data_IF_390233800910
#
_entry.id   IF_390233800910
#
_cell.length_a   1.000
_cell.length_b   1.000
_cell.length_c   1.000
_cell.angle_alpha   90.00
_cell.angle_beta   90.00
_cell.angle_gamma   90.00
#
_symmetry.space_group_name_H-M   'P 1'
#
loop_
_entity.id
_entity.type
_entity.pdbx_description
1 polymer ?
#
# COMPACT_ATOMS: atom_id res chain seq x y z
N UNK A 1 -16.59 6.38 -11.57
CA UNK A 1 -15.28 6.29 -10.86
C UNK A 1 -14.27 5.57 -11.37
N UNK A 2 -13.66 6.18 -12.75
CA UNK A 2 -12.77 5.36 -13.33
C UNK A 2 -11.55 5.19 -12.76
N UNK A 3 -11.13 4.00 -12.28
CA UNK A 3 -10.25 3.44 -11.08
C UNK A 3 -8.77 3.87 -11.92
N UNK A 4 -7.90 4.23 -11.21
CA UNK A 4 -6.29 4.85 -12.12
C UNK A 4 -5.97 3.42 -12.94
N UNK A 5 -5.20 3.58 -13.96
CA UNK A 5 -4.33 2.37 -14.82
C UNK A 5 -3.24 2.80 -14.26
N UNK A 6 -2.90 1.29 -12.74
CA UNK A 6 -1.94 1.14 -12.86
C UNK A 6 -0.39 1.12 -13.96
N UNK A 7 0.45 1.57 -13.54
CA UNK A 7 2.05 0.88 -14.84
C UNK A 7 2.60 0.30 -13.48
N UNK A 8 2.92 -1.15 -14.20
CA UNK A 8 4.05 -2.05 -13.28
C UNK A 8 5.48 -1.22 -13.11
N UNK A 9 6.23 -0.60 -14.61
CA UNK A 9 7.52 -0.38 -14.92
C UNK A 9 7.60 0.81 -14.36
N UNK A 10 6.53 1.76 -14.01
CA UNK A 10 6.82 3.11 -13.36
C UNK A 10 6.52 2.70 -12.06
N UNK A 11 5.82 1.82 -11.33
CA UNK A 11 5.95 1.36 -9.81
C UNK A 11 6.85 1.06 -9.70
N UNK A 12 7.54 0.35 -10.19
CA UNK A 12 9.03 -0.60 -9.40
C UNK A 12 10.49 0.33 -9.87
N UNK A 13 10.17 1.86 -10.04
CA UNK A 13 11.37 2.53 -10.59
C UNK A 13 12.16 2.68 -8.40
N UNK A 14 11.11 2.58 -8.04
CA UNK A 14 11.32 2.84 -6.34
C UNK A 14 10.78 1.75 -5.35
N UNK A 15 11.42 0.47 -6.02
CA UNK A 15 10.88 -0.42 -5.02
C UNK A 15 11.92 -1.06 -4.17
N UNK A 16 13.29 -0.43 -4.40
CA UNK A 16 14.35 -0.58 -3.15
C UNK A 16 13.77 0.13 -2.12
N UNK A 17 12.83 1.70 -1.92
CA UNK A 17 12.59 2.13 -1.21
C UNK A 17 11.33 2.05 -0.36
N UNK A 18 10.08 1.19 -1.32
CA UNK A 18 9.12 0.37 -0.79
C UNK A 18 9.24 -0.98 -0.65
N UNK A 19 10.21 -1.45 -0.52
CA UNK A 19 10.51 -2.44 0.38
C UNK A 19 10.67 -2.43 1.34
N UNK A 20 11.12 -1.68 2.00
CA UNK A 20 11.31 -1.45 3.09
C UNK A 20 10.34 -1.46 4.65
N UNK A 21 9.57 -0.42 3.98
CA UNK A 21 8.41 -0.30 5.09
C UNK A 21 7.74 -1.67 5.00
N UNK A 22 7.48 -2.37 4.10
CA UNK A 22 7.03 -3.84 3.98
C UNK A 22 7.89 -4.73 5.29
N UNK A 23 9.04 -5.26 4.58
CA UNK A 23 9.97 -5.37 5.93
C UNK A 23 9.73 -5.67 7.35
N UNK A 24 9.83 -3.86 7.43
CA UNK A 24 9.96 -3.16 8.99
C UNK A 24 8.20 -3.89 9.46
N UNK A 25 7.34 -3.87 9.08
CA UNK A 25 5.78 -4.39 9.18
C UNK A 25 5.88 -5.80 9.51
N UNK A 26 6.64 -6.59 8.40
CA UNK A 26 6.65 -8.35 8.40
C UNK A 26 7.81 -8.39 9.51
N UNK A 27 8.58 -8.00 10.37
CA UNK A 27 9.27 -8.28 11.62
C UNK A 27 8.72 -8.03 12.66
N UNK A 28 7.51 -6.67 12.94
CA UNK A 28 6.78 -6.70 14.03
C UNK A 28 5.43 -7.94 14.10
N UNK A 29 4.92 -8.63 12.72
CA UNK A 29 4.52 -10.21 12.66
C UNK A 29 4.73 -10.89 13.93
N UNK A 30 4.30 -11.27 15.24
CA UNK A 30 4.59 -12.42 15.49
C UNK A 30 4.53 -13.71 15.41
N UNK A 31 5.19 -14.94 15.56
CA UNK A 31 5.07 -16.40 15.20
C UNK A 31 3.88 -16.62 15.56
N UNK A 32 3.29 -17.10 13.90
CA UNK A 32 2.05 -17.65 13.33
C UNK A 32 0.93 -18.92 14.09
N UNK A 33 0.04 -18.95 14.54
CA UNK A 33 -0.32 -19.65 14.67
C UNK A 33 0.11 -21.15 13.95
N UNK A 34 0.07 -21.39 13.16
CA UNK A 34 0.78 -22.91 12.66
C UNK A 34 1.86 -23.18 12.75
N UNK A 35 2.91 -22.02 13.35
CA UNK A 35 4.57 -22.49 13.51
C UNK A 35 4.33 -22.63 15.14
N UNK A 36 3.32 -22.57 16.41
CA UNK A 36 2.93 -22.50 17.34
C UNK A 36 2.68 -23.92 17.46
N UNK A 37 1.79 -24.57 16.34
CA UNK A 37 1.34 -25.75 16.50
C UNK A 37 1.28 -26.64 15.16
N UNK A 38 2.73 -26.96 14.49
CA UNK A 38 2.38 -27.89 13.26
C UNK A 38 1.79 -28.98 13.09
N UNK A 39 1.25 -29.24 13.71
CA UNK A 39 -0.28 -29.94 13.29
C UNK A 39 -1.25 -29.49 12.87
N UNK A 40 -1.35 -28.54 12.79
CA UNK A 40 -2.49 -27.39 12.27
C UNK A 40 -2.02 -27.13 10.92
N UNK A 41 -0.69 -27.80 10.10
CA UNK A 41 -0.62 -27.84 8.66
C UNK A 41 -0.01 -26.28 8.28
N UNK A 42 0.47 -26.00 6.88
CA UNK A 42 1.15 -25.09 6.96
C UNK A 42 0.44 -23.87 6.87
N UNK A 43 0.98 -22.28 7.42
CA UNK A 43 0.23 -21.25 7.34
C UNK A 43 -0.09 -20.17 6.74
N UNK A 44 -1.12 -20.08 6.24
CA UNK A 44 -2.57 -19.37 5.17
C UNK A 44 -2.27 -18.32 5.54
N UNK A 45 -1.44 -17.71 4.26
CA UNK A 45 -1.43 -16.24 4.14
C UNK A 45 -2.49 -15.55 3.14
N UNK A 46 -2.77 -14.54 3.13
CA UNK A 46 -3.81 -13.26 2.17
C UNK A 46 -3.08 -11.98 2.19
N UNK A 47 -2.16 -11.71 0.57
CA UNK A 47 -1.86 -10.62 0.97
C UNK A 47 -2.78 -9.81 -0.22
N UNK A 48 -3.66 -8.86 1.18
CA UNK A 48 -4.78 -7.94 0.26
C UNK A 48 -4.27 -6.77 -0.89
N UNK A 49 -3.93 -6.61 -2.03
CA UNK A 49 -3.45 -5.85 -3.09
C UNK A 49 -2.15 -5.98 -3.08
N UNK A 50 -1.99 -7.16 -3.44
CA UNK A 50 -0.21 -7.96 -3.89
C UNK A 50 0.43 -6.83 -4.97
N UNK A 51 -0.28 -6.62 -5.45
CA UNK A 51 0.61 -6.03 -7.21
C UNK A 51 0.90 -6.80 -7.98
N UNK A 52 1.97 -6.62 -8.61
CA UNK A 52 2.96 -7.20 -9.32
C UNK A 52 3.52 -8.81 -8.77
N UNK A 53 3.30 -8.79 -7.24
CA UNK A 53 3.85 -9.82 -6.36
C UNK A 53 5.29 -9.91 -5.97
N UNK A 54 6.09 -8.52 -6.31
CA UNK A 54 7.73 -9.07 -6.32
C UNK A 54 7.49 -8.47 -4.23
N UNK A 55 6.75 -7.82 -4.07
CA UNK A 55 6.99 -7.71 -2.12
C UNK A 55 6.13 -8.96 -2.05
N UNK A 56 4.90 -9.73 -1.78
CA UNK A 56 4.44 -10.83 -1.98
C UNK A 56 5.22 -12.12 -1.66
N UNK A 57 6.62 -12.17 -2.46
CA UNK A 57 7.68 -13.29 -2.38
C UNK A 57 8.55 -13.17 -1.07
N UNK A 58 8.21 -11.75 -0.20
CA UNK A 58 8.74 -11.89 0.90
C UNK A 58 8.34 -12.96 2.45
N UNK A 59 6.77 -12.92 2.11
CA UNK A 59 6.58 -13.87 2.85
C UNK A 59 6.48 -15.12 2.75
N UNK A 60 7.05 -16.06 1.55
CA UNK A 60 7.35 -17.00 1.51
C UNK A 60 9.13 -17.44 1.64
N UNK A 61 10.08 -16.50 1.58
CA UNK A 61 11.21 -16.11 2.17
C UNK A 61 10.91 -16.58 4.26
N UNK A 62 9.93 -15.97 4.49
CA UNK A 62 10.07 -15.96 5.98
C UNK A 62 9.22 -16.61 6.45
N UNK A 63 8.24 -17.30 5.71
CA UNK A 63 6.99 -18.66 5.84
C UNK A 63 7.18 -19.67 4.29
N UNK A 64 8.68 -19.97 4.73
CA UNK A 64 8.86 -20.83 3.54
C UNK A 64 7.61 -22.13 3.42
N UNK A 65 7.27 -22.77 4.10
CA UNK A 65 6.25 -23.90 4.13
C UNK A 65 4.53 -22.70 4.00
N UNK A 66 4.30 -21.75 3.88
CA UNK A 66 3.35 -20.90 3.71
C UNK A 66 2.84 -21.20 2.64
N UNK A 67 1.17 -21.49 2.58
CA UNK A 67 0.54 -20.92 1.39
C UNK A 67 0.00 -19.81 1.33
N UNK A 68 0.58 -18.83 0.77
CA UNK A 68 0.21 -17.79 0.08
C UNK A 68 -0.43 -17.14 -1.05
N UNK A 69 -1.19 -16.21 -0.42
CA UNK A 69 -2.32 -16.23 -2.10
C UNK A 69 -2.65 -14.74 -1.95
N UNK A 70 -1.91 -13.97 -3.21
CA UNK A 70 -1.98 -12.58 -3.35
C UNK A 70 -3.41 -12.31 -4.24
N UNK A 71 -3.59 -11.06 -3.59
CA UNK A 71 -4.95 -10.46 -4.56
C UNK A 71 -5.24 -9.41 -4.46
N UNK A 72 -5.22 -9.09 -5.90
CA UNK A 72 -5.53 -7.66 -6.64
C UNK A 72 -6.52 -7.48 -7.32
N UNK A 73 -7.09 -6.22 -7.61
CA UNK A 73 -7.65 -6.42 -8.43
C UNK A 73 -7.33 -5.73 -9.98
N UNK A 74 -6.17 -5.40 -10.06
CA UNK A 74 -6.13 -4.87 -11.50
C UNK A 74 -5.21 -6.16 -12.15
N UNK A 75 -5.58 -6.39 -13.33
CA UNK A 75 -5.47 -7.33 -14.44
C UNK A 75 -4.09 -7.50 -14.52
N UNK A 76 -3.83 -6.37 -14.71
CA UNK A 76 -2.28 -5.91 -15.53
C UNK A 76 -1.19 -6.49 -14.72
N UNK A 77 -1.68 -6.30 -13.35
CA UNK A 77 -0.57 -6.45 -12.28
C UNK A 77 -0.41 -7.61 -11.69
N UNK A 78 -2.28 -8.70 -11.63
CA UNK A 78 -2.14 -9.81 -11.62
C UNK A 78 -1.04 -11.01 -12.92
N UNK A 79 -1.51 -10.55 -14.09
CA UNK A 79 -1.31 -11.36 -15.13
C UNK A 79 0.60 -11.35 -14.82
N UNK A 80 1.40 -10.20 -14.61
CA UNK A 80 2.47 -10.45 -14.20
C UNK A 80 3.07 -11.36 -13.12
N UNK A 81 2.34 -10.89 -11.61
CA UNK A 81 2.82 -12.24 -10.79
C UNK A 81 2.46 -13.23 -10.81
N UNK A 82 1.40 -13.91 -11.48
CA UNK A 82 1.21 -15.25 -11.97
C UNK A 82 2.19 -15.94 -13.08
N UNK A 83 2.89 -14.69 -14.33
CA UNK A 83 4.43 -15.11 -14.66
C UNK A 83 5.66 -15.54 -14.01
N UNK A 84 5.62 -14.52 -13.44
CA UNK A 84 6.70 -14.15 -12.61
C UNK A 84 7.23 -14.47 -11.07
N UNK A 85 6.24 -15.08 -10.63
CA UNK A 85 5.80 -15.22 -9.33
C UNK A 85 5.44 -16.70 -8.83
N UNK A 86 4.23 -16.81 -9.60
CA UNK A 86 3.64 -18.37 -8.78
C UNK A 86 3.89 -19.09 -9.18
N UNK A 87 3.58 -20.30 -8.06
CA UNK A 87 3.79 -21.42 -7.91
C UNK A 87 4.50 -22.54 -6.21
N UNK A 88 5.34 -23.63 -6.40
CA UNK A 88 5.94 -23.92 -5.25
C UNK A 88 6.99 -23.08 -5.07
N UNK A 89 7.18 -23.13 -3.47
CA UNK A 89 8.16 -22.36 -3.02
C UNK A 89 9.07 -23.57 -2.27
N UNK A 90 10.11 -22.90 -2.36
CA UNK A 90 11.74 -23.53 -2.15
C UNK A 90 11.56 -24.44 -0.69
N UNK A 91 10.64 -23.75 -0.03
CA UNK A 91 10.52 -24.68 1.64
C UNK A 91 9.10 -25.47 1.39
N UNK A 92 8.51 -26.36 0.50
CA UNK A 92 7.40 -26.35 0.10
C UNK A 92 6.20 -26.46 0.53
N UNK A 93 6.03 -24.60 0.37
CA UNK A 93 4.53 -24.19 0.61
C UNK A 93 4.49 -23.48 -0.73
N UNK A 94 3.57 -23.00 -1.21
CA UNK A 94 3.19 -22.51 -2.83
C UNK A 94 3.01 -21.03 -2.63
N UNK A 95 2.72 -20.08 -3.60
CA UNK A 95 2.88 -18.84 -3.70
C UNK A 95 1.36 -18.85 -5.29
N UNK A 96 0.36 -18.59 -4.83
CA UNK A 96 -0.96 -18.22 -5.71
C UNK A 96 -1.09 -17.37 -6.07
N UNK A 97 -2.08 -16.53 -7.04
CA UNK A 97 -2.74 -15.37 -6.83
C UNK A 97 -4.02 -15.25 -7.58
N UNK A 98 -4.71 -14.11 -7.15
CA UNK A 98 -6.36 -14.27 -7.59
C UNK A 98 -7.07 -13.10 -7.12
N UNK A 99 -7.93 -12.27 -8.24
CA UNK A 99 -8.03 -11.27 -8.91
C UNK A 99 -9.44 -11.08 -7.56
N UNK A 100 -8.95 -10.18 -6.52
CA UNK A 100 -10.04 -9.86 -6.07
C UNK A 100 -10.04 -7.98 -5.58
N UNK A 101 -11.33 -7.37 -5.12
CA UNK A 101 -11.43 -6.05 -4.64
C UNK A 101 -11.39 -6.02 -2.96
N UNK A 102 -10.48 -5.38 -2.83
CA UNK A 102 -10.08 -5.47 -1.19
C UNK A 102 -11.51 -4.68 -0.56
N UNK A 103 -11.92 -3.59 -1.49
CA UNK A 103 -13.74 -3.18 -0.91
C UNK A 103 -14.62 -3.95 -0.60
N UNK A 104 -14.45 -5.09 -1.37
CA UNK A 104 -15.56 -6.19 -1.47
C UNK A 104 -14.82 -7.96 -0.99
N UNK A 105 -13.84 -7.76 -0.75
CA UNK A 105 -13.17 -8.99 -0.54
C UNK A 105 -13.76 -9.59 0.90
N UNK A 106 -14.29 -11.18 0.66
CA UNK A 106 -14.80 -11.65 1.78
C UNK A 106 -13.91 -12.66 1.71
N UNK A 107 -13.13 -13.30 2.84
CA UNK A 107 -12.05 -14.13 2.81
C UNK A 107 -13.43 -15.51 2.78
N UNK A 108 -12.37 -16.16 1.79
CA UNK A 108 -12.67 -17.67 1.58
C UNK A 108 -12.41 -18.61 2.53
N UNK A 109 -11.39 -18.64 3.59
CA UNK A 109 -10.84 -19.69 4.16
C UNK A 109 -10.38 -18.55 5.49
N UNK A 110 -10.38 -19.89 6.48
CA UNK A 110 -8.91 -18.91 7.72
C UNK A 110 -8.02 -18.86 7.01
N UNK A 111 -7.11 -17.74 8.05
CA UNK A 111 -6.11 -17.48 7.65
C UNK A 111 -5.41 -17.07 8.99
N UNK A 112 -4.13 -17.55 8.76
CA UNK A 112 -3.11 -17.21 10.17
C UNK A 112 -2.47 -15.84 10.26
N UNK A 113 -2.16 -15.55 8.83
CA UNK A 113 -1.78 -13.84 8.61
C UNK A 113 -2.31 -13.24 7.06
N UNK A 114 -3.18 -12.08 7.41
CA UNK A 114 -3.81 -11.35 6.99
C UNK A 114 -2.84 -9.96 6.89
N UNK A 115 -2.47 -9.93 5.66
CA UNK A 115 -1.90 -8.33 5.38
C UNK A 115 -1.92 -7.55 4.35
N UNK A 116 -1.51 -6.42 4.26
CA UNK A 116 -1.62 -5.50 3.42
C UNK A 116 -0.56 -4.41 3.32
N UNK A 117 0.08 -3.98 2.33
CA UNK A 117 0.97 -3.36 1.61
C UNK A 117 0.88 -2.35 0.97
N UNK A 118 0.57 -0.84 1.55
CA UNK A 118 -0.11 0.59 0.64
C UNK A 118 -1.20 0.37 -0.02
N UNK A 119 -1.92 -0.15 0.23
CA UNK A 119 -3.48 -0.38 -0.57
C UNK A 119 -4.32 0.67 -0.19
N UNK A 120 -4.95 0.09 1.81
CA UNK A 120 -5.98 0.30 2.03
C UNK A 120 -6.34 2.10 1.66
N UNK A 121 -5.10 3.14 2.21
CA UNK A 121 -5.23 4.45 1.44
C UNK A 121 -6.30 4.37 -0.11
N UNK A 122 -6.56 3.67 -0.68
CA UNK A 122 -7.43 3.58 -1.89
C UNK A 122 -8.18 3.36 -2.14
N UNK A 123 -8.91 2.12 -0.96
CA UNK A 123 -10.03 1.45 -0.15
C UNK A 123 -10.85 2.15 0.69
N UNK A 124 -11.90 3.79 0.23
CA UNK A 124 -12.80 4.07 0.96
C UNK A 124 -13.64 3.01 2.16
N UNK A 125 -13.60 3.40 2.83
CA UNK A 125 -14.33 2.60 4.42
C UNK A 125 -13.56 1.73 4.71
N UNK A 126 -12.34 1.35 4.40
CA UNK A 126 -11.55 0.12 4.82
C UNK A 126 -11.56 -0.15 6.03
N UNK A 127 -11.20 0.42 7.05
CA UNK A 127 -11.71 0.24 8.09
C UNK A 127 -12.84 -0.64 9.25
N UNK A 128 -14.01 -0.12 8.21
CA UNK A 128 -14.99 -1.03 8.33
C UNK A 128 -15.30 -2.71 8.16
N UNK A 129 -13.73 -2.61 6.72
CA UNK A 129 -13.97 -4.21 6.72
C UNK A 129 -12.91 -4.88 7.78
N UNK A 130 -12.45 -4.38 8.80
CA UNK A 130 -11.63 -5.10 10.00
C UNK A 130 -12.58 -6.28 10.21
N UNK A 131 -13.74 -5.76 10.64
CA UNK A 131 -14.94 -6.98 11.36
C UNK A 131 -14.88 -8.59 10.51
N UNK A 132 -14.94 -8.16 9.46
CA UNK A 132 -14.71 -9.69 8.50
C UNK A 132 -13.23 -10.09 8.44
N UNK A 133 -12.67 -9.44 8.51
CA UNK A 133 -10.58 -9.95 8.32
C UNK A 133 -10.58 -10.23 9.21
N UNK A 134 -10.73 -9.81 10.53
CA UNK A 134 -10.58 -10.16 11.88
C UNK A 134 -10.91 -11.45 11.99
N UNK A 135 -12.72 -11.71 11.90
CA UNK A 135 -13.49 -12.68 11.98
C UNK A 135 -12.35 -13.99 11.18
N UNK A 136 -12.29 -14.00 10.10
CA UNK A 136 -11.33 -14.95 9.32
C UNK A 136 -10.24 -15.70 9.94
N UNK A 137 -9.24 -14.48 10.78
CA UNK A 137 -8.10 -14.90 10.96
C UNK A 137 -8.72 -16.38 12.67
N UNK A 138 -7.44 -17.25 12.32
CA UNK A 138 -7.70 -18.22 13.26
C UNK A 138 -7.26 -17.53 14.85
N UNK A 139 -7.71 -18.24 15.97
CA UNK A 139 -7.08 -17.82 16.87
C UNK A 139 -5.43 -17.37 17.28
N UNK A 140 -5.17 -16.07 17.43
CA UNK A 140 -3.98 -15.82 17.79
C UNK A 140 -3.33 -15.74 16.17
N UNK A 141 -3.92 -15.72 15.27
CA UNK A 141 -3.83 -14.75 13.97
C UNK A 141 -3.60 -13.50 13.92
N UNK A 142 -2.73 -12.89 13.00
CA UNK A 142 -2.36 -11.67 12.94
C UNK A 142 -3.25 -10.93 11.54
N UNK A 143 -3.53 -9.61 11.79
CA UNK A 143 -4.08 -8.75 11.10
C UNK A 143 -3.00 -7.82 10.91
N UNK A 144 -1.95 -7.11 9.99
CA UNK A 144 -1.41 -6.38 9.84
C UNK A 144 -1.28 -6.17 8.46
N UNK A 145 -0.93 -4.32 8.88
CA UNK A 145 -0.81 -3.64 7.52
C UNK A 145 -0.45 -2.14 7.41
N UNK A 146 0.55 -1.48 6.26
CA UNK A 146 0.94 -0.42 6.60
C UNK A 146 0.17 0.66 5.35
N UNK A 147 0.57 1.75 5.68
CA UNK A 147 -0.47 2.83 4.92
C UNK A 147 0.48 4.10 4.92
N UNK A 148 1.15 4.86 3.56
CA UNK A 148 1.54 5.61 3.23
C UNK A 148 0.36 7.15 4.22
N UNK A 149 1.41 7.51 5.42
CA UNK A 149 0.54 8.43 6.25
C UNK A 149 1.14 9.82 6.33
N UNK A 150 1.03 10.57 4.59
CA UNK A 150 1.82 12.13 4.29
C UNK A 150 0.70 12.44 3.61
N UNK A 151 -0.49 12.52 3.88
CA UNK A 151 -1.21 13.02 3.14
C UNK A 151 -1.18 14.60 2.97
N UNK A 152 -0.60 15.31 4.22
CA UNK A 152 -0.50 16.11 4.65
C UNK A 152 0.72 17.22 3.91
N UNK A 153 1.39 16.37 3.70
CA UNK A 153 3.28 16.21 3.40
C UNK A 153 2.73 17.36 1.72
N UNK A 154 3.81 18.31 1.92
CA UNK A 154 3.66 19.21 0.88
C UNK A 154 3.36 18.49 -0.44
N UNK A 155 4.48 17.35 -0.85
CA UNK A 155 4.06 17.10 -2.38
C UNK A 155 2.34 16.78 -2.81
N UNK A 156 1.32 16.17 -1.26
CA UNK A 156 0.38 15.78 -1.44
C UNK A 156 -0.84 17.27 -1.34
N UNK A 157 -0.19 18.29 0.05
CA UNK A 157 -1.05 19.81 0.34
C UNK A 157 -1.06 20.24 -1.70
N UNK A 158 0.05 20.81 -1.94
CA UNK A 158 0.86 21.20 -3.21
C UNK A 158 -0.28 21.29 -4.40
N UNK A 159 -0.38 19.85 -4.45
CA UNK A 159 -1.03 19.12 -5.45
C UNK A 159 -2.32 19.56 -5.60
N UNK A 160 -3.35 19.38 -4.06
CA UNK A 160 -4.54 19.46 -4.19
C UNK A 160 -5.03 21.03 -3.83
N UNK A 161 -4.01 21.72 -3.12
CA UNK A 161 -4.31 23.20 -3.34
C UNK A 161 -4.11 23.94 -4.99
N UNK A 162 -2.98 22.88 -6.22
CA UNK A 162 -2.61 24.10 -7.36
C UNK A 162 -4.39 23.17 -8.18
N UNK A 163 -4.79 22.14 -8.00
CA UNK A 163 -6.09 21.52 -8.42
C UNK A 163 -7.57 22.04 -7.81
N UNK A 164 -7.25 23.06 -6.82
CA UNK A 164 -8.24 23.56 -6.61
C UNK A 164 -8.85 25.29 -7.04
N UNK A 165 -7.57 25.61 -7.77
CA UNK A 165 -7.21 27.40 -8.45
C UNK A 165 -8.62 27.09 -9.33
N UNK A 166 -8.55 28.73 -9.74
CA UNK A 166 -9.80 28.04 -10.78
C UNK A 166 -9.20 27.69 -12.23
N UNK A 167 -8.34 28.16 -12.71
CA UNK A 167 -7.84 26.74 -13.79
C UNK A 167 -7.49 25.48 -13.75
N UNK A 168 -7.57 24.91 -12.61
CA UNK A 168 -7.90 23.34 -12.61
C UNK A 168 -9.38 22.89 -11.91
N UNK A 169 -9.71 23.59 -11.22
CA UNK A 169 -10.50 23.24 -10.18
C UNK A 169 -12.22 22.64 -10.79
N UNK A 170 -12.31 22.60 -12.13
CA UNK A 170 -13.41 21.89 -12.72
C UNK A 170 -13.20 20.49 -13.16
N UNK A 171 -11.79 20.43 -13.42
CA UNK A 171 -11.30 18.79 -13.68
C UNK A 171 -10.68 18.20 -12.72
N UNK A 172 -10.03 18.53 -11.45
CA UNK A 172 -9.06 17.58 -10.75
C UNK A 172 -9.71 17.63 -9.44
N UNK A 173 -10.52 18.75 -9.15
CA UNK A 173 -11.01 18.81 -7.22
C UNK A 173 -11.31 17.98 -6.76
N UNK A 174 -12.07 16.77 -7.62
CA UNK A 174 -12.92 15.65 -6.89
C UNK A 174 -12.26 14.47 -7.43
N UNK A 175 -10.93 14.74 -8.56
CA UNK A 175 -10.12 13.59 -8.68
C UNK A 175 -9.26 13.31 -7.96
N UNK A 176 -8.64 13.97 -7.03
CA UNK A 176 -7.61 13.52 -5.93
C UNK A 176 -7.86 12.75 -4.83
N UNK A 177 -6.89 12.20 -4.10
CA UNK A 177 -7.42 11.60 -3.11
C UNK A 177 -7.14 12.45 -1.66
N UNK A 178 -8.56 12.48 -0.76
CA UNK A 178 -8.99 13.59 0.29
C UNK A 178 -8.16 12.77 1.64
N UNK A 179 -8.06 13.82 2.76
CA UNK A 179 -7.73 14.30 3.60
C UNK A 179 -7.86 12.76 4.96
N UNK A 180 -9.18 12.55 4.63
CA UNK A 180 -9.65 11.40 5.72
C UNK A 180 -9.57 9.83 4.65
N UNK A 181 -8.54 9.32 3.81
CA UNK A 181 -8.07 8.30 3.59
C UNK A 181 -7.51 7.27 4.04
N UNK A 182 -7.01 8.05 5.27
CA UNK A 182 -6.28 7.18 6.24
C UNK A 182 -6.75 7.85 7.30
N UNK A 183 -6.80 7.01 8.87
CA UNK A 183 -7.25 7.38 10.02
C UNK A 183 -5.86 7.11 10.91
N UNK A 184 -6.21 8.00 11.79
CA UNK A 184 -5.15 8.45 12.72
C UNK A 184 -5.23 7.33 13.50
N UNK A 185 -3.96 7.05 13.89
CA UNK A 185 -3.10 6.08 14.71
C UNK A 185 -3.78 5.67 15.83
N UNK A 186 -4.09 6.40 16.29
CA UNK A 186 -5.24 6.04 17.25
C UNK A 186 -6.87 5.88 17.43
N UNK A 187 -7.44 5.97 15.94
CA UNK A 187 -8.57 4.92 15.15
C UNK A 187 -8.11 3.96 15.04
N UNK A 188 -7.27 3.54 14.49
CA UNK A 188 -6.65 2.31 14.20
C UNK A 188 -6.90 1.10 15.35
N UNK A 189 -6.01 1.87 16.28
CA UNK A 189 -6.27 1.14 17.52
C UNK A 189 -7.29 0.86 18.49
N UNK A 190 -8.05 1.85 18.37
CA UNK A 190 -9.45 1.54 19.10
C UNK A 190 -10.02 0.71 18.36
N UNK A 191 -10.54 0.82 16.55
CA UNK A 191 -11.11 -0.53 16.03
C UNK A 191 -11.05 -1.88 16.50
N UNK A 192 -9.33 -1.88 16.44
CA UNK A 192 -8.62 -3.27 16.24
C UNK A 192 -9.10 -4.28 18.09
N UNK A 193 -8.78 -2.91 18.41
CA UNK A 193 -8.84 -3.54 19.75
C UNK A 193 -10.40 -4.00 20.18
N UNK A 194 -11.12 -3.10 20.01
CA UNK A 194 -12.84 -3.20 19.61
C UNK A 194 -13.20 -4.56 19.55
N UNK A 195 -12.37 -5.39 18.54
CA UNK A 195 -12.66 -6.35 18.02
C UNK A 195 -11.95 -7.99 18.91
N UNK A 196 -11.49 -7.15 19.49
CA UNK A 196 -10.60 -7.91 20.74
C UNK A 196 -9.45 -8.39 20.26
N UNK A 197 -8.38 -7.91 19.68
CA UNK A 197 -6.93 -7.87 18.98
C UNK A 197 -6.18 -7.04 20.07
N UNK A 198 -5.12 -7.77 20.45
CA UNK A 198 -3.92 -7.39 20.97
C UNK A 198 -3.24 -6.76 19.92
N UNK A 199 -3.24 -5.14 20.29
CA UNK A 199 -2.62 -4.09 19.01
C UNK A 199 -1.30 -3.38 19.08
N UNK A 200 -0.85 -3.57 18.14
CA UNK A 200 0.23 -2.11 17.76
C UNK A 200 0.37 -1.35 17.11
N UNK A 201 0.19 -0.25 16.90
CA UNK A 201 0.12 0.85 16.37
C UNK A 201 1.38 1.48 16.20
N UNK A 202 2.19 2.33 15.34
CA UNK A 202 2.93 3.17 15.12
C UNK A 202 2.92 4.24 13.43
N UNK A 203 3.81 4.83 13.70
CA UNK A 203 4.61 5.61 12.92
C UNK A 203 5.95 5.91 12.46
N UNK A 204 6.68 5.72 11.30
CA UNK A 204 7.60 6.06 11.00
C UNK A 204 8.33 6.90 9.62
N UNK A 205 9.34 7.70 9.69
CA UNK A 205 9.30 8.27 8.82
C UNK A 205 10.49 8.32 8.30
N UNK A 206 10.48 7.76 7.07
CA UNK A 206 11.43 7.39 6.08
C UNK A 206 11.71 8.14 5.37
N UNK A 207 13.50 9.11 5.41
CA UNK A 207 14.16 10.09 4.88
C UNK A 207 14.82 9.83 3.45
N UNK A 208 13.91 9.45 2.35
CA UNK A 208 14.32 9.04 1.13
C UNK A 208 15.33 10.45 0.25
N UNK A 209 16.92 9.68 0.51
CA UNK A 209 17.49 10.90 -0.40
C UNK A 209 17.33 10.00 -2.02
N UNK A 210 17.08 11.28 -2.73
CA UNK A 210 16.13 10.60 -4.00
C UNK A 210 17.20 11.43 -4.76
N UNK A 211 17.99 11.01 -6.38
CA UNK A 211 18.67 11.45 -7.30
C UNK A 211 17.55 11.52 -8.54
N UNK A 212 18.33 13.11 -9.39
CA UNK A 212 18.06 13.37 -10.90
C UNK A 212 17.47 14.44 -10.48
N UNK A 213 17.07 15.00 -12.00
CA UNK A 213 16.42 16.31 -11.63
C UNK A 213 14.92 16.82 -10.90
N UNK A 214 14.33 15.93 -11.37
CA UNK A 214 12.93 16.55 -10.24
C UNK A 214 12.61 15.03 -9.82
N UNK A 215 13.23 14.33 -8.33
CA UNK A 215 13.03 13.47 -8.20
C UNK A 215 11.81 13.04 -7.29
N UNK A 216 11.24 14.24 -7.00
CA UNK A 216 10.08 14.12 -5.95
C UNK A 216 8.62 14.38 -7.06
N UNK A 217 9.22 14.90 -7.71
CA UNK A 217 7.60 14.84 -8.74
C UNK A 217 7.63 13.34 -9.84
N UNK A 218 9.18 12.28 -10.01
CA UNK A 218 9.06 11.16 -10.69
C UNK A 218 8.76 9.93 -9.67
N UNK A 219 8.76 10.23 -8.27
CA UNK A 219 8.30 9.64 -6.73
C UNK A 219 6.83 9.64 -7.14
N UNK A 220 6.26 11.22 -7.24
CA UNK A 220 4.33 10.83 -7.21
C UNK A 220 3.78 10.00 -8.45
N UNK A 221 4.20 10.77 -9.80
CA UNK A 221 3.99 9.78 -11.28
C UNK A 221 3.33 8.10 -11.46
N UNK A 222 4.33 8.03 -10.37
CA UNK A 222 3.62 6.52 -10.15
C UNK A 222 2.95 6.31 -9.26
N UNK A 223 2.22 7.26 -8.53
CA UNK A 223 1.32 6.90 -7.49
C UNK A 223 0.51 8.17 -7.40
N UNK A 224 0.70 9.03 -6.32
CA UNK A 224 -0.39 10.14 -6.25
C UNK A 224 -0.71 10.93 -7.27
N UNK A 225 -0.04 11.13 -8.23
CA UNK A 225 -0.01 11.96 -9.76
C UNK A 225 -1.28 11.54 -10.45
N UNK A 226 -0.94 9.89 -10.48
CA UNK A 226 -1.96 9.23 -11.43
C UNK A 226 -3.30 9.72 -11.97
N UNK A 227 -4.35 9.85 -10.84
CA UNK A 227 -5.61 10.47 -10.84
C UNK A 227 -5.75 11.49 -11.99
N UNK A 228 -4.47 12.65 -11.76
CA UNK A 228 -4.80 14.12 -12.40
C UNK A 228 -4.26 14.14 -13.61
N UNK A 229 -3.49 13.20 -13.71
CA UNK A 229 -3.20 12.21 -15.09
C UNK A 229 -3.69 11.94 -16.15
N UNK A 230 -4.42 10.69 -15.62
CA UNK A 230 -5.52 10.05 -15.90
C UNK A 230 -6.90 11.29 -16.19
N UNK A 231 -7.31 11.81 -15.25
CA UNK A 231 -8.14 13.23 -15.51
C UNK A 231 -7.87 14.37 -17.08
N UNK A 232 -6.91 14.49 -17.25
CA UNK A 232 -6.03 14.78 -17.77
C UNK A 232 -5.28 14.47 -19.39
N UNK A 233 -6.36 13.04 -19.29
CA UNK A 233 -5.09 12.50 -20.53
C UNK A 233 -6.16 12.75 -22.31
N UNK A 234 -6.99 13.29 -21.72
CA UNK A 234 -7.19 14.33 -23.56
C UNK A 234 -7.30 14.98 -23.61
N UNK A 235 -6.21 16.24 -23.00
CA UNK A 235 -6.04 17.13 -23.19
C UNK A 235 -4.24 17.56 -22.68
N UNK A 236 -3.50 16.57 -23.78
CA UNK A 236 -2.40 16.99 -23.49
C UNK A 236 -1.14 18.03 -23.14
N UNK A 237 -1.73 19.33 -23.71
CA UNK A 237 -1.80 20.63 -23.04
C UNK A 237 -1.45 21.03 -21.52
N UNK A 238 -2.97 20.81 -21.47
CA UNK A 238 -3.37 20.89 -19.73
C UNK A 238 -2.53 20.09 -19.05
N UNK A 239 -2.46 18.72 -19.37
CA UNK A 239 -1.61 18.22 -18.43
C UNK A 239 -0.12 18.22 -18.08
N UNK A 240 0.08 18.66 -19.53
CA UNK A 240 2.38 19.47 -19.02
C UNK A 240 2.15 20.52 -18.67
N UNK A 241 0.82 21.38 -18.77
CA UNK A 241 0.93 22.69 -17.95
C UNK A 241 0.95 22.54 -16.62
N UNK A 242 -0.05 21.62 -15.99
CA UNK A 242 -0.43 21.03 -14.58
C UNK A 242 0.96 20.60 -14.52
N UNK A 243 1.48 19.72 -14.84
CA UNK A 243 2.91 19.30 -14.25
C UNK A 243 4.06 20.27 -14.35
N UNK A 244 4.08 20.74 -15.08
CA UNK A 244 4.90 21.95 -14.88
C UNK A 244 4.63 22.88 -13.72
N UNK A 245 4.08 23.53 -13.40
CA UNK A 245 3.21 24.18 -12.24
C UNK A 245 3.03 22.94 -11.12
N UNK A 246 2.85 21.91 -11.19
CA UNK A 246 2.93 20.98 -10.07
C UNK A 246 4.43 20.86 -9.60
N UNK A 247 5.52 20.89 -10.84
CA UNK A 247 7.24 20.48 -10.96
C UNK A 247 7.80 21.69 -9.69
N UNK A 248 7.25 23.25 -10.20
CA UNK A 248 8.37 24.38 -9.99
C UNK A 248 7.44 24.32 -8.44
N UNK A 249 6.32 23.90 -7.78
CA UNK A 249 5.87 23.71 -6.42
C UNK A 249 6.85 22.87 -5.31
N UNK A 250 7.34 22.11 -6.57
CA UNK A 250 7.95 20.74 -5.59
C UNK A 250 9.14 21.17 -5.53
N UNK A 251 9.75 21.90 -6.04
CA UNK A 251 11.08 22.29 -6.31
C UNK A 251 11.12 23.09 -5.19
N UNK A 252 10.41 24.18 -4.66
CA UNK A 252 10.71 25.35 -3.97
C UNK A 252 10.03 24.11 -2.02
N UNK A 253 9.70 23.06 -2.28
CA UNK A 253 9.12 22.51 -0.91
C UNK A 253 10.20 21.65 -1.44
N UNK A 254 11.07 21.02 -2.09
CA UNK A 254 11.77 20.02 -1.14
C UNK A 254 13.30 20.80 -2.64
N UNK A 255 14.06 21.30 -1.82
CA UNK A 255 15.40 22.11 -2.29
C UNK A 255 16.03 20.95 -2.42
N UNK A 256 17.14 20.74 -3.27
CA UNK A 256 17.90 19.93 -3.97
C UNK A 256 19.26 20.16 -2.80
N UNK A 257 20.32 19.28 -2.22
CA UNK A 257 21.15 19.40 -1.82
C UNK A 257 22.79 18.40 -2.56
N UNK A 258 23.51 19.04 -2.35
CA UNK A 258 24.51 18.33 -2.64
C UNK A 258 24.57 16.57 -3.23
N UNK A 259 24.27 16.20 -1.81
CA UNK A 259 23.68 14.19 -1.97
C UNK A 259 22.18 14.13 -2.34
N UNK A 260 21.66 15.07 -2.75
CA UNK A 260 20.65 14.67 -3.14
C UNK A 260 18.77 15.45 -2.58
N UNK A 261 17.89 14.73 -3.45
CA UNK A 261 17.00 16.06 -2.47
C UNK A 261 16.22 14.89 -1.55
N UNK A 262 15.71 15.51 -0.05
CA UNK A 262 15.36 14.73 0.98
C UNK A 262 13.88 14.50 0.97
N UNK A 263 13.50 13.58 0.66
CA UNK A 263 11.81 12.91 0.79
C UNK A 263 11.50 12.44 1.79
N UNK A 264 10.89 13.14 3.53
CA UNK A 264 10.08 12.39 4.33
C UNK A 264 8.98 11.74 3.87
N UNK A 265 9.27 10.61 4.23
CA UNK A 265 7.87 9.77 3.80
C UNK A 265 7.07 9.11 4.94
N UNK A 266 6.08 9.73 5.75
CA UNK A 266 5.96 9.00 6.90
C UNK A 266 4.87 7.91 6.13
N UNK A 267 4.95 6.67 7.08
CA UNK A 267 3.96 5.68 7.20
C UNK A 267 3.40 4.98 8.44
N UNK A 268 2.35 4.71 8.76
CA UNK A 268 1.50 4.43 9.62
C UNK A 268 1.24 2.81 9.20
N UNK A 269 1.78 2.26 10.70
CA UNK A 269 1.73 0.61 10.65
C UNK A 269 0.46 0.11 11.83
N UNK A 270 0.44 -0.74 11.17
CA UNK A 270 -1.03 -1.78 12.74
C UNK A 270 -0.83 -3.14 12.68
N UNK A 271 -0.26 -3.59 13.50
CA UNK A 271 -0.22 -5.60 14.02
C UNK A 271 -1.41 -5.65 15.05
N UNK A 272 -2.26 -6.13 14.38
CA UNK A 272 -3.40 -6.69 14.96
C UNK A 272 -3.30 -8.27 15.56
N UNK A 273 -2.92 -9.04 16.47
CA UNK A 273 -3.15 -10.29 16.83
C UNK A 273 -4.94 -10.93 17.58
N UNK A 274 -5.19 -11.65 16.83
CA UNK A 274 -6.34 -12.02 17.57
C UNK A 274 -6.53 -12.57 18.72
N UNK A 275 -7.58 -12.43 19.64
CA UNK A 275 -7.56 -12.85 21.21
C UNK A 275 -7.99 -14.35 21.15
N UNK A 276 -7.19 -14.85 22.01
CA UNK A 276 -7.39 -16.46 22.03
C UNK A 276 -8.91 -17.29 22.14
#
# INVERSE_FOLDING_TARGET
MTHPTWDPAQYLRHAGHRARPFADLLAAVPALPAEREPSAGPPRIADLGCGPGNVTVRLTERWPTAHVTGYDNSPDMLDRAHTEHEGPTAGGGRLDFAHADARTWTPPEQYDLIVSNAVLQWVPGHADRFTDWVAALRRGGTFAFQVPDNIDAPLHALMRELAATPRWKARLAEVLRHTDSVHTPGTYLDRLARLGCATDVWQTTYFHVLAGEDPVLDWVKGTGLRPALTALADDPEARDAFVTEYRDLLRAAYPSAPYGTVLPFRRLFAVAVKGA
#
